data_IF_476640551672
#
_entry.id   IF_476640551672
#
_cell.length_a   1.000
_cell.length_b   1.000
_cell.length_c   1.000
_cell.angle_alpha   90.00
_cell.angle_beta   90.00
_cell.angle_gamma   90.00
#
_symmetry.space_group_name_H-M   'P 1'
#
loop_
_entity.id
_entity.type
_entity.pdbx_description
1 polymer ?
#
# COMPACT_ATOMS: atom_id res chain seq x y z
N UNK A 1 11.23 -24.66 18.67
CA UNK A 1 11.68 -24.39 17.02
C UNK A 1 10.52 -24.84 15.96
N UNK A 2 10.26 -25.83 16.07
CA UNK A 2 8.37 -25.86 15.11
C UNK A 2 8.04 -25.30 15.30
N UNK A 3 7.60 -24.73 16.53
CA UNK A 3 6.29 -23.73 16.70
C UNK A 3 6.47 -22.38 15.82
N UNK A 4 7.88 -21.84 15.76
CA UNK A 4 7.93 -20.61 14.99
C UNK A 4 8.45 -20.59 13.71
N UNK A 5 9.12 -21.44 12.98
CA UNK A 5 8.55 -22.14 11.77
C UNK A 5 7.24 -22.29 10.92
N UNK A 6 6.26 -22.40 11.66
CA UNK A 6 5.28 -22.56 11.53
C UNK A 6 4.09 -21.71 11.40
N UNK A 7 4.78 -20.68 12.10
CA UNK A 7 3.71 -19.71 12.46
C UNK A 7 4.33 -18.03 11.60
N UNK A 8 5.93 -18.81 10.78
CA UNK A 8 6.50 -17.89 9.99
C UNK A 8 5.93 -18.36 8.83
N UNK A 9 5.63 -19.47 8.57
CA UNK A 9 5.29 -19.58 6.91
C UNK A 9 3.69 -19.32 7.14
N UNK A 10 2.69 -19.26 8.08
CA UNK A 10 1.15 -19.04 8.26
C UNK A 10 1.65 -17.30 7.58
N UNK A 11 2.16 -16.51 8.68
CA UNK A 11 2.73 -14.92 8.27
C UNK A 11 3.02 -15.14 6.80
N UNK A 12 3.68 -15.70 6.16
CA UNK A 12 3.82 -15.17 5.06
C UNK A 12 2.88 -15.90 3.58
N UNK A 13 2.09 -16.50 4.34
CA UNK A 13 1.06 -16.91 3.52
C UNK A 13 -0.11 -16.16 3.35
N UNK A 14 -0.64 -15.76 4.66
CA UNK A 14 -1.27 -14.19 4.40
C UNK A 14 -0.71 -13.59 4.08
N UNK A 15 0.75 -12.83 4.33
CA UNK A 15 1.21 -11.70 3.36
C UNK A 15 0.90 -11.52 1.98
N UNK A 16 1.39 -12.76 1.17
CA UNK A 16 1.08 -13.37 -0.17
C UNK A 16 -0.39 -12.92 -1.01
N UNK A 17 -1.26 -12.99 -0.03
CA UNK A 17 -2.70 -12.78 -0.54
C UNK A 17 -3.31 -11.64 -0.06
N UNK A 18 -2.50 -11.01 0.85
CA UNK A 18 -2.69 -9.38 1.53
C UNK A 18 -2.17 -8.46 0.45
N UNK A 19 -0.81 -8.43 -0.32
CA UNK A 19 -0.18 -8.31 -1.28
C UNK A 19 -0.91 -7.79 -2.69
N UNK A 20 -1.54 -9.04 -2.88
CA UNK A 20 -2.65 -9.32 -4.27
C UNK A 20 -3.71 -8.59 -3.80
N UNK A 21 -4.69 -8.08 -2.76
CA UNK A 21 -5.93 -7.42 -2.20
C UNK A 21 -5.20 -6.08 -1.99
N UNK A 22 -3.70 -5.68 -1.58
CA UNK A 22 -3.27 -4.32 -1.64
C UNK A 22 -3.17 -4.00 -3.39
N UNK A 23 -2.81 -4.92 -4.12
CA UNK A 23 -2.50 -4.84 -5.59
C UNK A 23 -3.62 -4.53 -6.33
N UNK A 24 -4.92 -4.82 -5.78
CA UNK A 24 -6.16 -4.86 -6.68
C UNK A 24 -6.67 -3.15 -6.15
N UNK A 25 -6.75 -3.30 -4.78
CA UNK A 25 -7.22 -1.80 -4.32
C UNK A 25 -6.55 -0.74 -4.86
N UNK A 26 -4.86 -1.11 -5.12
CA UNK A 26 -4.28 0.60 -5.38
C UNK A 26 -4.67 0.78 -7.02
N UNK A 27 -4.70 -0.33 -8.00
CA UNK A 27 -5.15 -0.27 -9.27
C UNK A 27 -6.67 0.39 -9.40
N UNK A 28 -7.64 -0.35 -8.92
CA UNK A 28 -8.91 0.10 -8.85
C UNK A 28 -8.67 2.02 -8.14
N UNK A 29 -8.06 2.25 -7.35
CA UNK A 29 -8.55 4.08 -6.77
C UNK A 29 -7.24 4.64 -7.70
N UNK A 30 -6.35 3.81 -8.54
CA UNK A 30 -5.72 4.81 -9.43
C UNK A 30 -6.69 4.80 -10.76
N UNK A 31 -7.23 4.30 -11.25
CA UNK A 31 -8.11 4.26 -12.06
C UNK A 31 -9.69 5.04 -11.88
N UNK A 32 -10.23 4.93 -10.74
CA UNK A 32 -10.63 6.23 -10.01
C UNK A 32 -10.71 7.63 -10.09
N UNK A 33 -9.37 7.67 -10.07
CA UNK A 33 -8.95 8.83 -9.96
C UNK A 33 -8.51 10.10 -11.39
N UNK A 34 -9.30 8.35 -12.56
CA UNK A 34 -9.81 9.25 -14.00
C UNK A 34 -8.04 9.88 -14.71
N UNK A 35 -7.11 9.10 -14.23
CA UNK A 35 -5.67 9.71 -14.69
C UNK A 35 -5.37 9.12 -15.49
N UNK A 36 -5.71 7.99 -15.64
CA UNK A 36 -5.51 6.87 -16.63
C UNK A 36 -4.48 5.50 -15.64
N UNK A 37 -3.72 4.65 -16.80
CA UNK A 37 -2.62 4.30 -15.60
C UNK A 37 -0.93 4.65 -15.48
N UNK A 38 -1.59 5.03 -13.86
CA UNK A 38 -0.43 5.53 -12.89
C UNK A 38 0.60 4.40 -12.80
N UNK A 39 1.25 3.78 -13.13
CA UNK A 39 2.24 2.90 -12.93
C UNK A 39 3.35 3.34 -11.66
N UNK A 40 3.86 4.44 -11.74
CA UNK A 40 4.59 4.77 -11.03
C UNK A 40 3.74 5.53 -9.20
N UNK A 41 2.51 5.63 -9.64
CA UNK A 41 1.83 5.85 -8.24
C UNK A 41 1.61 4.60 -7.76
N UNK A 42 1.52 3.23 -8.55
CA UNK A 42 0.78 2.13 -8.23
C UNK A 42 2.41 1.68 -7.10
N UNK A 43 3.69 1.88 -7.87
CA UNK A 43 5.00 1.23 -6.93
C UNK A 43 4.80 2.33 -5.79
N UNK A 44 4.69 3.25 -5.93
CA UNK A 44 4.98 4.29 -4.73
C UNK A 44 3.92 3.63 -3.63
N UNK A 45 2.49 3.19 -4.10
CA UNK A 45 1.39 3.14 -3.01
C UNK A 45 2.03 1.18 -2.66
N UNK A 46 1.79 0.88 -3.31
CA UNK A 46 2.24 -0.78 -2.69
C UNK A 46 3.50 -1.38 -2.22
N UNK A 47 4.82 -0.06 -2.29
CA UNK A 47 6.43 -0.67 -2.25
C UNK A 47 6.64 -0.81 -0.45
N UNK A 48 7.44 -1.79 -0.60
CA UNK A 48 7.55 -2.33 1.28
C UNK A 48 8.29 -0.70 2.09
N UNK A 49 8.99 0.41 1.30
CA UNK A 49 9.28 1.11 1.92
C UNK A 49 8.40 2.68 1.94
N UNK A 50 7.51 2.20 1.52
CA UNK A 50 5.92 2.98 2.18
C UNK A 50 5.51 2.28 3.25
N UNK A 51 5.03 0.95 3.13
CA UNK A 51 4.53 -0.01 4.04
C UNK A 51 5.52 0.44 5.26
N UNK A 52 6.62 0.45 5.71
CA UNK A 52 7.40 0.90 6.24
C UNK A 52 6.89 2.01 7.19
N UNK A 53 6.14 2.90 7.23
CA UNK A 53 5.59 3.54 7.92
C UNK A 53 4.89 3.40 8.98
N UNK A 54 4.25 2.21 8.82
CA UNK A 54 3.28 1.33 9.45
C UNK A 54 3.92 0.35 10.47
N UNK A 55 4.99 -0.35 9.65
CA UNK A 55 5.38 -1.39 10.36
C UNK A 55 6.07 -2.04 9.58
N UNK A 56 6.35 -3.65 9.74
CA UNK A 56 7.43 -4.56 8.93
C UNK A 56 6.01 -5.17 7.78
N UNK A 57 6.98 -4.47 6.40
CA UNK A 57 6.17 -4.74 5.28
C UNK A 57 5.21 -6.04 5.19
N UNK A 58 5.63 -7.40 5.52
CA UNK A 58 5.10 -8.18 5.70
C UNK A 58 4.42 -8.74 6.83
N UNK A 59 4.36 -8.14 7.55
CA UNK A 59 3.16 -8.07 8.81
C UNK A 59 1.93 -7.23 8.44
N UNK A 60 2.47 -5.89 7.88
CA UNK A 60 1.50 -5.19 7.37
C UNK A 60 0.75 -5.93 6.18
N UNK A 61 1.07 -6.39 4.93
CA UNK A 61 0.71 -7.43 4.40
C UNK A 61 -0.36 -8.77 4.83
N UNK A 62 0.23 -9.52 5.57
CA UNK A 62 -0.27 -10.39 6.59
C UNK A 62 -0.99 -9.51 7.24
N UNK A 63 -1.66 -8.66 8.05
CA UNK A 63 -2.96 -8.24 8.17
C UNK A 63 -3.92 -7.82 7.11
N UNK A 64 -3.67 -7.40 6.03
CA UNK A 64 -4.84 -7.51 4.98
C UNK A 64 -5.21 -8.33 4.61
N UNK A 65 -4.19 -9.17 4.18
CA UNK A 65 -4.76 -10.91 4.53
C UNK A 65 -5.52 -11.69 5.13
N UNK A 66 -5.69 -11.37 6.35
CA UNK A 66 -6.53 -12.37 7.47
C UNK A 66 -7.19 -11.36 7.35
N UNK A 67 -7.80 -9.99 7.08
CA UNK A 67 -9.30 -8.99 7.15
C UNK A 67 -9.78 -9.58 6.27
N UNK A 68 -8.97 -9.32 5.03
CA UNK A 68 -9.71 -10.09 3.83
C UNK A 68 -10.49 -11.54 4.04
N UNK A 69 -8.97 -12.23 4.73
CA UNK A 69 -10.07 -14.21 4.88
C UNK A 69 -10.99 -14.36 5.74
N UNK A 70 -11.05 -13.55 6.62
CA UNK A 70 -12.07 -13.36 7.41
C UNK A 70 -13.63 -12.67 7.11
N UNK A 71 -13.07 -11.55 6.68
CA UNK A 71 -14.66 -10.63 6.36
C UNK A 71 -14.36 -10.41 4.70
N UNK A 72 -14.11 -10.86 3.82
CA UNK A 72 -14.23 -10.70 2.18
C UNK A 72 -13.55 -9.01 1.90
N UNK A 73 -13.43 -9.02 0.39
CA UNK A 73 -12.52 -8.49 0.03
C UNK A 73 -12.96 -7.08 0.03
N UNK A 74 -14.50 -6.36 0.46
CA UNK A 74 -15.12 -4.71 0.67
C UNK A 74 -13.68 -4.63 2.19
N UNK A 75 -13.81 -5.75 3.18
CA UNK A 75 -12.75 -5.28 4.71
C UNK A 75 -11.73 -5.40 4.13
N UNK A 76 -10.81 -5.62 3.52
CA UNK A 76 -9.80 -5.63 3.03
C UNK A 76 -9.65 -3.83 2.24
N UNK A 77 -10.13 -3.59 1.33
CA UNK A 77 -10.56 -2.43 1.10
C UNK A 77 -10.41 -1.68 2.24
N UNK A 78 -11.34 -1.75 2.66
CA UNK A 78 -11.75 -0.36 4.04
C UNK A 78 -10.90 -0.85 4.94
N UNK A 79 -10.01 -1.46 5.32
CA UNK A 79 -8.90 -1.15 5.85
C UNK A 79 -7.55 -1.11 5.08
N UNK A 80 -7.21 -0.67 3.78
CA UNK A 80 -6.02 0.17 3.45
C UNK A 80 -6.54 1.31 3.20
N UNK A 81 -7.90 1.61 2.77
CA UNK A 81 -8.27 3.00 3.25
C UNK A 81 -8.60 3.71 4.37
N UNK A 82 -8.72 3.10 4.97
CA UNK A 82 -8.50 3.69 6.62
C UNK A 82 -6.69 3.80 7.12
N UNK A 83 -6.13 3.06 7.06
CA UNK A 83 -4.74 2.76 7.58
C UNK A 83 -3.62 3.16 6.62
N UNK A 84 -3.86 3.10 5.19
CA UNK A 84 -3.09 3.34 4.31
C UNK A 84 -2.69 4.83 3.24
N UNK A 85 -4.04 4.97 2.70
CA UNK A 85 -4.82 5.76 1.76
C UNK A 85 -4.21 6.98 2.37
N UNK A 86 -4.62 7.59 3.52
CA UNK A 86 -4.55 9.12 4.10
C UNK A 86 -2.89 9.28 4.37
N UNK A 87 -2.25 8.62 4.34
CA UNK A 87 -0.79 8.59 4.57
C UNK A 87 -0.14 8.89 3.15
N UNK A 88 -0.69 8.14 2.57
CA UNK A 88 -0.34 7.93 1.22
C UNK A 88 -0.59 9.32 0.39
N UNK A 89 -1.97 9.94 0.74
CA UNK A 89 -1.93 11.14 0.28
C UNK A 89 -1.17 11.96 0.38
N UNK A 90 -0.81 12.51 1.87
CA UNK A 90 -0.20 13.32 2.39
C UNK A 90 1.28 12.69 1.56
N UNK A 91 1.74 11.98 1.70
CA UNK A 91 3.27 12.16 0.94
C UNK A 91 2.97 12.38 -0.60
N UNK A 92 2.17 11.92 -1.34
CA UNK A 92 2.11 12.46 -2.92
C UNK A 92 1.70 14.33 -3.04
N UNK A 93 1.40 14.92 -2.04
CA UNK A 93 1.08 16.26 -1.83
C UNK A 93 2.08 16.67 -1.51
N UNK A 94 3.21 16.39 -1.10
CA UNK A 94 4.54 16.56 -0.29
C UNK A 94 5.47 16.57 -1.86
N UNK A 95 5.54 15.66 -2.70
CA UNK A 95 6.10 15.18 -3.87
C UNK A 95 5.85 16.26 -4.69
N UNK A 96 4.35 16.28 -5.13
CA UNK A 96 3.70 17.66 -5.87
C UNK A 96 4.24 18.96 -5.26
N UNK A 97 4.53 19.39 -4.03
CA UNK A 97 5.23 20.66 -3.59
C UNK A 97 6.83 20.73 -4.16
N UNK A 98 7.31 20.15 -3.85
CA UNK A 98 8.93 19.64 -4.03
C UNK A 98 8.99 19.76 -5.83
N UNK A 99 8.05 19.24 -6.37
CA UNK A 99 8.65 19.43 -7.68
C UNK A 99 8.19 20.71 -8.13
N UNK A 100 7.08 21.62 -7.81
CA UNK A 100 6.88 22.63 -7.87
C UNK A 100 7.59 24.13 -7.60
N UNK A 101 8.48 23.18 -6.55
CA UNK A 101 9.68 24.43 -6.09
C UNK A 101 10.80 24.42 -7.10
N UNK A 102 11.10 22.87 -6.81
CA UNK A 102 12.09 22.87 -8.17
C UNK A 102 12.19 23.28 -9.62
N UNK A 103 10.75 23.66 -9.86
CA UNK A 103 10.60 23.77 -11.79
C UNK A 103 10.78 25.57 -11.04
N UNK A 104 10.32 25.61 -9.96
CA UNK A 104 10.90 27.56 -10.28
C UNK A 104 11.78 28.09 -10.00
N UNK A 105 12.79 27.62 -9.01
CA UNK A 105 14.08 27.45 -9.13
C UNK A 105 14.63 27.45 -10.38
N UNK A 106 14.82 27.00 -11.28
CA UNK A 106 15.49 26.62 -12.50
C UNK A 106 14.99 27.84 -13.95
N UNK A 107 13.97 28.40 -13.49
CA UNK A 107 13.28 29.67 -14.32
C UNK A 107 13.60 30.59 -13.77
N UNK A 108 14.63 30.79 -12.89
CA UNK A 108 14.82 32.71 -12.18
C UNK A 108 15.96 32.65 -12.44
#
# INVERSE_FOLDING_TARGET
MKVDEEALTKEREEAWIGDAVLALYVREWILAQGQGLDGEAFIRFSSNDFLRFRGNPTSVEAEIGRVYSEHGLQAGFDWISEHLLPRFLEREKQLAAIDKKGRKKKRG
#
